data_IF_005120927787
#
_entry.id   IF_005120927787
#
_cell.length_a   1.000
_cell.length_b   1.000
_cell.length_c   1.000
_cell.angle_alpha   90.00
_cell.angle_beta   90.00
_cell.angle_gamma   90.00
#
_symmetry.space_group_name_H-M   'P 1'
#
loop_
_entity.id
_entity.type
_entity.pdbx_description
1 polymer ?
#
# COMPACT_ATOMS: atom_id res chain seq x y z
N UNK A 1 1.29 -1.72 -15.77
CA UNK A 1 1.61 -1.98 -14.27
C UNK A 1 1.28 -1.24 -13.43
N UNK A 2 1.15 -1.72 -12.22
CA UNK A 2 0.61 -1.25 -10.81
C UNK A 2 1.08 -1.79 -9.91
N UNK A 3 1.15 -1.58 -8.65
CA UNK A 3 1.35 -2.26 -7.63
C UNK A 3 0.50 -2.07 -6.53
N UNK A 4 -0.03 -3.39 -5.97
CA UNK A 4 -1.32 -3.23 -4.18
C UNK A 4 0.02 -3.83 -3.74
N UNK A 5 -0.51 -2.83 -2.40
CA UNK A 5 0.16 -2.75 -1.06
C UNK A 5 -1.20 -3.27 -0.01
N UNK A 6 -0.56 -4.92 0.33
CA UNK A 6 -1.35 -5.92 1.31
C UNK A 6 -0.81 -5.53 2.90
N UNK A 7 -1.95 -5.44 3.48
CA UNK A 7 -1.96 -5.22 5.24
C UNK A 7 -2.91 -6.63 5.59
N UNK A 8 -2.89 -6.94 6.75
CA UNK A 8 -4.06 -7.99 7.50
C UNK A 8 -4.62 -6.47 8.39
N UNK A 9 -5.91 -6.72 8.29
CA UNK A 9 -6.66 -5.77 9.30
C UNK A 9 -6.89 -6.83 10.94
N UNK A 10 -6.21 -7.73 10.74
CA UNK A 10 -5.83 -8.40 12.47
C UNK A 10 -4.50 -8.34 12.92
N UNK A 11 -3.71 -7.75 12.24
CA UNK A 11 -2.12 -7.47 12.83
C UNK A 11 -1.72 -5.90 12.05
N UNK A 12 -1.68 -5.05 13.17
CA UNK A 12 -1.21 -4.07 13.41
C UNK A 12 0.46 -4.13 12.72
N UNK A 13 1.45 -4.29 13.27
CA UNK A 13 2.61 -4.49 12.30
C UNK A 13 2.72 -5.15 10.67
N UNK A 14 1.89 -5.42 9.89
CA UNK A 14 1.89 -5.67 9.00
C UNK A 14 1.33 -4.33 8.20
N UNK A 15 0.33 -3.54 8.97
CA UNK A 15 -0.05 -2.01 8.74
C UNK A 15 1.00 -0.84 8.87
N UNK A 16 2.08 -1.13 9.92
CA UNK A 16 2.89 -0.01 9.83
C UNK A 16 3.94 -0.90 8.89
N UNK A 17 3.77 -1.39 8.66
CA UNK A 17 5.23 -2.05 7.28
C UNK A 17 4.75 -1.52 6.16
N UNK A 18 3.85 -1.39 5.36
CA UNK A 18 3.23 -0.77 4.52
C UNK A 18 4.07 0.48 4.27
N UNK A 19 4.05 1.71 4.83
CA UNK A 19 5.52 3.32 4.63
C UNK A 19 6.45 2.23 4.19
N UNK A 20 7.16 1.63 4.97
CA UNK A 20 8.57 1.20 4.71
C UNK A 20 8.96 0.53 2.88
N UNK A 21 7.43 -0.13 3.03
CA UNK A 21 7.49 -1.42 1.74
C UNK A 21 7.07 -0.18 -0.05
N UNK A 22 6.39 1.01 0.70
CA UNK A 22 5.92 2.36 -0.40
C UNK A 22 7.35 3.14 -0.18
N UNK A 23 8.21 3.29 0.79
CA UNK A 23 9.58 4.20 0.22
C UNK A 23 10.46 3.44 -0.32
N UNK A 24 10.61 1.63 -0.14
CA UNK A 24 11.42 1.36 -0.96
C UNK A 24 10.81 1.06 -2.59
N UNK A 25 9.94 0.68 -2.70
CA UNK A 25 9.47 1.22 -4.29
C UNK A 25 9.78 2.64 -4.59
N UNK A 26 9.72 3.77 -3.94
CA UNK A 26 10.07 5.07 -4.33
C UNK A 26 11.48 5.01 -5.01
N UNK A 27 12.16 4.50 -4.03
CA UNK A 27 13.98 4.53 -4.08
C UNK A 27 14.23 3.72 -5.44
N UNK A 28 13.34 2.31 -5.83
CA UNK A 28 13.46 1.46 -6.69
C UNK A 28 13.28 1.77 -7.91
N UNK A 29 12.69 2.97 -8.31
CA UNK A 29 11.60 3.69 -9.30
C UNK A 29 12.34 4.66 -9.66
N UNK A 30 12.86 5.30 -8.44
CA UNK A 30 13.73 6.56 -8.82
C UNK A 30 15.35 6.36 -9.39
N UNK A 31 15.95 5.43 -9.08
CA UNK A 31 17.17 4.85 -9.38
C UNK A 31 16.26 4.02 -11.00
N UNK A 32 15.33 3.78 -11.16
CA UNK A 32 15.27 2.60 -12.54
C UNK A 32 15.34 4.11 -13.52
N UNK A 33 14.66 5.04 -13.42
CA UNK A 33 13.82 6.70 -13.78
C UNK A 33 15.81 7.08 -14.45
N UNK A 34 16.41 6.97 -13.79
CA UNK A 34 17.77 7.78 -13.25
C UNK A 34 18.89 7.05 -14.12
N UNK A 35 18.86 5.75 -14.27
CA UNK A 35 19.88 5.15 -14.93
C UNK A 35 19.18 4.38 -16.73
N UNK A 36 17.86 4.72 -16.78
CA UNK A 36 17.26 4.45 -18.05
C UNK A 36 16.92 5.56 -19.04
N UNK A 37 16.85 6.82 -18.28
CA UNK A 37 15.91 7.48 -18.54
C UNK A 37 14.59 7.43 -19.04
N UNK A 38 13.90 6.47 -18.48
CA UNK A 38 12.72 6.09 -18.15
C UNK A 38 11.84 6.93 -18.11
N UNK A 39 10.78 7.53 -18.16
CA UNK A 39 9.32 8.69 -18.02
C UNK A 39 8.92 7.71 -16.59
N UNK A 40 8.67 6.14 -16.33
CA UNK A 40 8.07 5.79 -15.30
C UNK A 40 8.82 6.09 -13.87
N UNK A 41 7.92 7.24 -13.80
CA UNK A 41 7.73 7.52 -11.87
C UNK A 41 6.92 7.18 -11.16
N UNK A 42 7.29 6.57 -9.75
CA UNK A 42 6.42 6.09 -9.33
C UNK A 42 4.93 6.75 -8.53
N UNK A 43 4.90 8.01 -9.03
CA UNK A 43 4.04 9.47 -9.23
C UNK A 43 2.72 8.96 -10.09
N UNK A 44 3.47 7.89 -11.15
CA UNK A 44 2.82 7.71 -12.69
C UNK A 44 2.07 6.06 -12.43
N UNK A 45 2.52 5.49 -11.36
CA UNK A 45 1.64 4.27 -11.12
C UNK A 45 1.03 4.15 -10.37
N UNK A 46 -0.30 3.60 -10.48
CA UNK A 46 -1.46 3.30 -9.58
C UNK A 46 -0.96 2.45 -8.88
N UNK A 47 -1.16 2.97 -7.54
CA UNK A 47 -0.86 2.34 -6.05
C UNK A 47 -2.01 1.95 -5.35
N UNK A 48 -2.24 0.93 -4.90
CA UNK A 48 -3.82 0.33 -4.26
C UNK A 48 -3.44 -0.17 -3.20
N UNK A 49 -3.51 0.62 -1.56
CA UNK A 49 -3.74 -0.31 -0.11
C UNK A 49 -4.85 -1.05 0.01
N UNK A 50 -4.44 -2.53 0.45
CA UNK A 50 -5.88 -3.22 0.34
C UNK A 50 -5.83 -3.62 1.72
N UNK A 51 -6.75 -3.81 2.93
CA UNK A 51 -6.71 -4.18 3.99
C UNK A 51 -7.34 -5.68 3.83
N UNK A 52 -6.72 -6.87 3.90
CA UNK A 52 -6.85 -8.08 3.87
C UNK A 52 -7.76 -8.81 5.05
N UNK A 53 -8.20 -9.69 4.92
CA UNK A 53 -8.78 -10.61 5.59
C UNK A 53 -9.66 -9.84 6.70
N UNK A 54 -10.83 -9.33 6.17
CA UNK A 54 -11.92 -8.87 6.55
C UNK A 54 -13.17 -9.69 7.20
N UNK A 55 -12.73 -11.30 7.02
CA UNK A 55 -13.53 -12.57 7.61
C UNK A 55 -13.02 -12.46 9.43
N UNK A 56 -11.95 -12.01 9.45
CA UNK A 56 -11.50 -11.85 10.68
C UNK A 56 -11.32 -9.85 11.74
N UNK A 57 -13.15 -9.84 11.02
CA UNK A 57 -13.41 -8.22 11.71
C UNK A 57 -13.23 -8.15 13.45
N UNK A 58 -13.40 -9.29 14.13
CA UNK A 58 -13.33 -9.75 15.31
C UNK A 58 -12.59 -9.28 16.15
N UNK A 59 -11.25 -9.73 15.43
CA UNK A 59 -10.05 -9.42 15.51
C UNK A 59 -9.01 -8.43 15.21
N UNK A 60 -10.14 -7.07 14.56
CA UNK A 60 -9.80 -6.54 13.69
C UNK A 60 -8.82 -5.56 14.95
N UNK A 61 -7.52 -5.18 14.37
CA UNK A 61 -6.52 -4.14 15.67
C UNK A 61 -6.31 -3.17 14.59
N UNK A 62 -6.71 -3.12 13.17
CA UNK A 62 -6.79 -1.79 12.17
C UNK A 62 -7.72 -1.27 12.19
N UNK A 63 -8.23 0.08 12.22
CA UNK A 63 -9.23 0.80 11.98
C UNK A 63 -9.15 0.82 10.43
N UNK A 64 -10.24 0.41 9.67
CA UNK A 64 -10.48 1.12 8.14
C UNK A 64 -10.14 2.58 7.48
N UNK A 65 -10.55 3.11 8.78
CA UNK A 65 -10.15 4.61 8.37
C UNK A 65 -8.53 4.84 8.08
N UNK A 66 -7.78 3.95 9.30
CA UNK A 66 -5.89 3.94 9.28
C UNK A 66 -5.76 3.52 7.98
N UNK A 67 -6.20 2.90 6.97
CA UNK A 67 -5.90 2.38 5.53
C UNK A 67 -6.25 3.29 4.84
N UNK A 68 -7.74 4.04 5.06
CA UNK A 68 -7.99 5.00 3.93
C UNK A 68 -7.31 6.29 4.04
N UNK A 69 -6.82 6.91 5.26
CA UNK A 69 -5.73 7.58 5.87
C UNK A 69 -5.01 7.74 5.30
N UNK A 70 -3.82 6.28 5.42
CA UNK A 70 -2.33 5.99 5.19
C UNK A 70 -2.53 6.15 3.19
N UNK A 71 -3.57 5.88 3.04
CA UNK A 71 -3.81 5.57 1.01
C UNK A 71 -3.42 6.93 0.67
N UNK A 72 -4.15 8.09 1.50
CA UNK A 72 -4.06 9.65 1.04
C UNK A 72 -3.02 10.33 1.75
N UNK A 73 -2.26 9.92 2.57
CA UNK A 73 -1.28 10.23 3.04
C UNK A 73 0.12 10.21 1.95
N UNK A 74 0.31 8.94 1.53
CA UNK A 74 1.02 8.51 0.47
C UNK A 74 1.04 9.02 -0.89
N UNK A 75 -0.19 9.29 -1.63
CA UNK A 75 -0.44 9.81 -2.38
C UNK A 75 -1.08 8.37 -3.49
N UNK A 76 -1.38 7.05 -2.79
CA UNK A 76 -1.79 6.05 -3.60
C UNK A 76 -3.17 6.30 -4.27
N UNK A 77 -3.56 5.74 -5.28
CA UNK A 77 -4.88 6.26 -6.17
C UNK A 77 -5.81 5.24 -5.23
N UNK A 78 -5.88 4.44 -4.40
CA UNK A 78 -7.16 4.23 -3.41
C UNK A 78 -6.78 3.37 -2.54
N UNK A 79 -7.88 2.96 -1.58
CA UNK A 79 -8.19 2.04 -0.51
C UNK A 79 -9.37 0.99 -0.72
N UNK A 80 -9.19 -0.31 -0.27
CA UNK A 80 -10.27 -1.18 -0.52
C UNK A 80 -10.06 -2.02 0.33
N UNK A 81 -10.95 -2.97 1.28
CA UNK A 81 -10.74 -3.91 2.07
C UNK A 81 -11.07 -5.35 1.12
N UNK A 82 -10.51 -6.59 1.72
CA UNK A 82 -10.99 -7.57 1.17
C UNK A 82 -10.90 -8.81 2.16
N UNK A 83 -11.98 -9.97 1.62
CA UNK A 83 -11.44 -11.32 2.20
C UNK A 83 -10.63 -11.96 1.20
N UNK A 84 -9.54 -12.29 1.42
CA UNK A 84 -8.92 -13.84 0.44
C UNK A 84 -9.33 -15.09 1.27
N UNK A 85 -10.51 -15.24 1.31
CA UNK A 85 -10.79 -16.43 1.86
C UNK A 85 -10.64 -17.88 1.60
#
# INVERSE_FOLDING_TARGET
DGVVLVYDIANRASFAAIRGYYDQLRRDYEIVTQRTNSPVRLERLPIVIVGNKTDLVSDRTVPTKGGATLARELGCCGFLETSAT
#
